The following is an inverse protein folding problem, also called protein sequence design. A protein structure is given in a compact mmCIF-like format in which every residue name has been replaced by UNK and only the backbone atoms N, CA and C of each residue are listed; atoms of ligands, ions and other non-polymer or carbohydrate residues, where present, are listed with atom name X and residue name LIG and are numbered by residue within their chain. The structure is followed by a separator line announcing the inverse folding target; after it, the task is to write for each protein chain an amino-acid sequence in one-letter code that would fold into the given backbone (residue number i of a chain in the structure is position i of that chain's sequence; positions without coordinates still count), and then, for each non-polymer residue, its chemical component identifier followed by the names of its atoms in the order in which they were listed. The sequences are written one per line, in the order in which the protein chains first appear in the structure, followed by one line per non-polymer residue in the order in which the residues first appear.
data_IF_725925541088
#
_entry.id   IF_725925541088
#
_cell.length_a   1.000
_cell.length_b   1.000
_cell.length_c   1.000
_cell.angle_alpha   90.00
_cell.angle_beta   90.00
_cell.angle_gamma   90.00
#
_symmetry.space_group_name_H-M   'P 1'
#
loop_
_entity.id
_entity.type
_entity.pdbx_description
1 polymer ?
#
# COMPACT_ATOMS: atom_id res chain seq x y z
N UNK A 1 -2.04 22.49 -10.62
CA UNK A 1 -0.57 22.56 -10.02
C UNK A 1 -0.50 23.54 -8.84
N UNK A 2 -0.68 24.69 -9.08
CA UNK A 2 -1.09 25.54 -8.06
C UNK A 2 -1.48 24.73 -6.63
N UNK A 3 -2.63 24.25 -6.27
CA UNK A 3 -3.06 22.89 -5.75
C UNK A 3 -2.19 22.34 -4.91
N UNK A 4 -1.53 21.91 -5.83
CA UNK A 4 -0.53 20.51 -5.82
C UNK A 4 0.86 21.46 -4.87
N UNK A 5 1.47 22.50 -4.90
CA UNK A 5 2.17 22.83 -4.56
C UNK A 5 2.25 23.86 -3.27
N UNK A 6 0.67 24.24 -3.19
CA UNK A 6 0.12 24.91 -1.68
C UNK A 6 0.16 23.86 -0.99
N UNK A 7 -0.73 22.97 -1.14
CA UNK A 7 -0.63 21.62 -0.46
C UNK A 7 0.83 21.09 -0.02
N UNK A 8 1.62 21.23 -0.70
CA UNK A 8 3.16 20.44 -0.42
C UNK A 8 3.75 21.37 0.76
N UNK A 9 3.47 22.48 0.12
CA UNK A 9 4.29 23.21 0.91
C UNK A 9 3.74 23.39 2.52
N UNK A 10 2.27 23.44 2.79
CA UNK A 10 2.09 23.01 4.32
C UNK A 10 2.38 21.99 5.07
N UNK A 11 1.94 20.94 4.05
CA UNK A 11 2.74 19.42 4.95
C UNK A 11 4.18 19.80 5.14
N UNK A 12 5.29 20.20 4.01
CA UNK A 12 6.83 20.51 4.51
C UNK A 12 6.50 21.27 5.55
N UNK A 13 5.91 22.52 6.03
CA UNK A 13 5.41 23.35 6.78
C UNK A 13 5.33 22.58 8.26
N UNK A 14 4.55 21.58 8.21
CA UNK A 14 4.33 20.31 9.54
C UNK A 14 5.35 20.07 9.53
N UNK A 15 5.92 19.31 8.34
CA UNK A 15 7.15 18.58 9.27
C UNK A 15 8.22 18.59 9.56
N UNK A 16 8.48 20.29 9.01
CA UNK A 16 9.66 21.08 9.66
C UNK A 16 9.25 21.20 11.28
N UNK A 17 7.81 21.60 11.42
CA UNK A 17 7.74 22.29 12.93
C UNK A 17 7.59 21.18 13.96
N UNK A 18 7.40 19.54 13.45
CA UNK A 18 6.90 17.90 13.92
C UNK A 18 9.16 17.97 13.82
N UNK A 19 9.94 18.05 13.07
CA UNK A 19 11.29 18.11 13.41
C UNK A 19 12.00 19.10 14.20
N UNK A 20 11.42 20.17 14.59
CA UNK A 20 12.23 21.10 15.47
C UNK A 20 11.92 20.88 16.92
N UNK A 21 9.84 20.41 16.70
CA UNK A 21 9.88 20.44 18.33
C UNK A 21 8.67 18.54 18.42
N UNK A 22 9.12 17.69 17.72
CA UNK A 22 9.29 16.49 18.42
C UNK A 22 9.30 15.97 19.32
N UNK A 23 10.52 16.48 20.06
CA UNK A 23 10.72 16.08 21.69
C UNK A 23 9.51 16.72 22.74
N UNK A 24 9.10 17.96 22.25
CA UNK A 24 8.03 18.21 23.45
C UNK A 24 6.80 17.78 22.89
N UNK A 25 6.29 17.12 22.07
CA UNK A 25 5.40 16.65 21.48
C UNK A 25 4.95 15.26 22.51
N UNK A 26 6.70 14.51 22.63
CA UNK A 26 6.96 13.21 23.30
C UNK A 26 6.22 13.13 24.54
N UNK A 27 6.96 13.75 25.05
CA UNK A 27 6.06 13.61 26.50
C UNK A 27 4.76 13.71 27.26
N UNK A 28 4.03 14.16 26.04
CA UNK A 28 2.71 13.79 26.31
C UNK A 28 2.17 12.88 25.60
N UNK A 29 2.64 12.80 24.53
CA UNK A 29 2.43 11.37 24.19
C UNK A 29 3.02 9.98 24.44
N UNK A 30 4.32 10.17 25.78
CA UNK A 30 4.33 9.04 26.20
C UNK A 30 3.26 9.02 27.27
N UNK A 31 3.08 9.89 28.11
CA UNK A 31 2.38 9.91 29.24
C UNK A 31 0.91 9.48 28.82
N UNK A 32 0.76 9.47 27.46
CA UNK A 32 -0.62 8.63 26.77
C UNK A 32 -0.53 7.03 26.47
N UNK A 33 0.51 6.82 26.58
CA UNK A 33 1.40 5.26 26.23
C UNK A 33 1.34 4.55 27.25
N UNK A 34 1.91 5.21 28.06
CA UNK A 34 1.94 4.61 29.62
C UNK A 34 0.15 4.80 30.14
N UNK A 35 -0.15 5.52 29.91
CA UNK A 35 -1.56 5.25 30.86
C UNK A 35 -2.63 4.45 30.08
N UNK A 36 -2.68 4.33 28.60
CA UNK A 36 -3.00 3.25 27.58
C UNK A 36 -2.85 1.92 28.40
N UNK A 37 -1.50 1.86 28.25
CA UNK A 37 -1.21 0.54 29.10
C UNK A 37 -1.23 -0.22 30.33
N UNK A 38 -1.27 1.11 31.17
CA UNK A 38 -2.11 0.80 32.56
C UNK A 38 -3.12 0.52 32.76
N UNK A 39 -3.72 1.43 32.20
CA UNK A 39 -5.43 1.23 31.95
C UNK A 39 -6.02 -0.15 31.42
N UNK A 40 -5.28 -0.72 30.94
CA UNK A 40 -5.62 -2.12 30.66
C UNK A 40 -4.87 -3.09 30.92
N UNK A 41 -3.98 -3.03 31.47
CA UNK A 41 -3.26 -4.10 32.00
C UNK A 41 -2.52 -4.76 31.17
N UNK A 42 -1.82 -4.30 30.26
CA UNK A 42 -1.39 -4.41 29.34
C UNK A 42 -0.23 -5.87 29.46
N UNK A 43 -0.11 -6.94 28.40
CA UNK A 43 0.72 -8.04 29.05
C UNK A 43 0.30 -9.38 29.88
N UNK A 44 -1.40 -8.84 30.62
CA UNK A 44 -1.51 -9.60 31.48
C UNK A 44 -2.32 -10.52 30.27
N UNK A 45 -1.67 -12.03 29.92
CA UNK A 45 -2.25 -12.95 29.01
C UNK A 45 -3.79 -13.24 28.75
N UNK A 46 -4.78 -12.86 29.62
CA UNK A 46 -5.90 -12.78 29.07
C UNK A 46 -6.54 -11.66 28.74
N UNK A 47 -5.83 -10.51 28.39
CA UNK A 47 -6.57 -9.51 28.11
C UNK A 47 -7.09 -9.41 26.77
N UNK A 48 -8.89 -9.46 27.27
CA UNK A 48 -9.59 -8.74 25.70
C UNK A 48 -9.59 -7.57 24.88
N UNK A 49 -9.10 -6.87 25.73
CA UNK A 49 -8.36 -5.37 25.08
C UNK A 49 -7.36 -5.70 24.23
N UNK A 50 -5.84 -6.30 24.79
CA UNK A 50 -5.27 -6.34 23.86
C UNK A 50 -5.39 -7.49 22.53
N UNK A 51 -6.20 -8.65 22.89
CA UNK A 51 -6.39 -9.33 21.58
C UNK A 51 -7.84 -8.54 20.51
N UNK A 52 -8.11 -7.61 21.19
CA UNK A 52 -9.10 -7.17 20.21
C UNK A 52 -8.34 -5.68 19.63
N UNK A 53 -7.36 -4.82 19.73
CA UNK A 53 -6.67 -4.01 19.34
C UNK A 53 -5.42 -4.38 19.03
N UNK A 54 -4.80 -5.76 18.72
CA UNK A 54 -4.29 -6.27 17.93
C UNK A 54 -4.69 -7.27 16.59
N UNK A 55 -5.90 -7.24 16.79
CA UNK A 55 -6.93 -7.48 15.26
C UNK A 55 -6.56 -6.01 14.03
N UNK A 56 -6.57 -5.02 15.12
CA UNK A 56 -6.71 -3.66 14.06
C UNK A 56 -5.37 -3.25 13.99
N UNK A 57 -4.20 -4.27 14.63
CA UNK A 57 -2.99 -3.42 14.58
C UNK A 57 -2.55 -4.17 13.15
N UNK A 58 -3.52 -5.89 13.29
CA UNK A 58 -3.37 -6.49 12.19
C UNK A 58 -3.81 -6.21 10.36
N UNK A 59 -5.10 -5.41 10.70
CA UNK A 59 -5.68 -5.31 9.76
C UNK A 59 -4.66 -3.54 8.99
N UNK A 60 -4.41 -3.57 9.90
CA UNK A 60 -3.47 -1.93 9.37
C UNK A 60 -1.78 -2.29 8.91
N UNK A 61 -1.48 -3.73 9.25
CA UNK A 61 -0.04 -4.38 8.55
C UNK A 61 -0.44 -4.37 7.03
N UNK A 62 0.93 -4.36 6.87
CA UNK A 62 1.22 -4.34 4.99
C UNK A 62 1.00 -5.99 5.06
N UNK A 63 1.20 -6.64 5.97
CA UNK A 63 0.50 -8.00 5.30
C UNK A 63 -0.59 -8.59 4.74
N UNK A 64 -1.63 -8.17 5.94
CA UNK A 64 -2.99 -8.34 5.49
C UNK A 64 -3.36 -7.32 4.17
N UNK A 65 -3.24 -5.92 4.22
CA UNK A 65 -3.19 -5.36 2.84
C UNK A 65 -2.85 -5.79 1.73
N UNK A 66 -1.52 -6.86 1.61
CA UNK A 66 -0.87 -7.68 0.62
C UNK A 66 -1.98 -9.04 0.26
N UNK A 67 -2.53 -9.86 1.36
CA UNK A 67 -3.55 -10.57 0.99
C UNK A 67 -5.07 -9.97 0.26
N UNK A 68 -4.77 -8.57 1.13
CA UNK A 68 -6.26 -8.26 0.40
C UNK A 68 -6.07 -7.88 -1.09
N UNK A 69 -5.27 -7.74 -1.57
CA UNK A 69 -4.51 -7.10 -3.00
C UNK A 69 -4.64 -8.45 -3.54
N UNK A 70 -4.42 -9.55 -3.15
CA UNK A 70 -4.10 -11.34 -4.03
C UNK A 70 -5.91 -11.40 -4.03
N UNK A 71 -6.62 -10.72 -2.63
CA UNK A 71 -7.95 -11.59 -3.05
C UNK A 71 -8.74 -10.54 -4.15
N UNK A 72 -8.37 -9.15 -4.34
CA UNK A 72 -9.33 -8.17 -5.14
C UNK A 72 -8.53 -8.71 -6.35
N UNK A 73 -7.48 -9.07 -6.64
CA UNK A 73 -6.73 -9.74 -8.10
C UNK A 73 -7.47 -10.85 -8.42
N UNK A 74 -7.66 -11.49 -7.46
CA UNK A 74 -8.69 -12.97 -8.08
C UNK A 74 -9.98 -12.72 -8.67
N UNK A 75 -10.40 -12.13 -7.90
CA UNK A 75 -11.95 -12.10 -7.73
C UNK A 75 -12.77 -10.84 -8.58
N UNK A 76 -11.62 -9.34 -8.74
CA UNK A 76 -12.10 -8.20 -9.40
C UNK A 76 -12.18 -8.41 -11.05
N UNK A 77 -13.14 -7.93 -11.69
CA UNK A 77 -12.94 -8.07 -12.83
C UNK A 77 -12.60 -6.37 -13.62
N UNK A 78 -12.32 -5.14 -12.46
CA UNK A 78 -11.81 -4.20 -12.60
C UNK A 78 -10.47 -4.05 -12.23
N UNK A 79 -9.21 -4.81 -12.68
CA UNK A 79 -8.08 -4.47 -12.57
C UNK A 79 -7.20 -3.42 -12.18
N UNK A 80 -7.99 -2.28 -13.40
CA UNK A 80 -7.24 -1.40 -13.55
C UNK A 80 -7.31 -0.83 -11.99
N UNK A 81 -8.72 -1.08 -11.52
CA UNK A 81 -8.73 0.30 -10.38
C UNK A 81 -8.23 -0.52 -9.11
N UNK A 82 -7.88 -2.03 -8.99
CA UNK A 82 -6.81 -2.62 -8.01
C UNK A 82 -5.46 -2.11 -8.45
N UNK A 83 -4.99 -2.14 -9.87
CA UNK A 83 -3.80 -0.99 -10.02
C UNK A 83 -3.53 0.06 -9.14
N UNK A 84 -4.42 0.81 -9.48
CA UNK A 84 -4.63 2.42 -8.83
C UNK A 84 -4.32 2.14 -7.43
N UNK A 85 -4.80 1.12 -6.50
CA UNK A 85 -4.87 1.05 -4.98
C UNK A 85 -3.27 0.45 -4.65
N UNK A 86 -3.09 -0.41 -5.24
CA UNK A 86 -1.29 -0.87 -5.24
C UNK A 86 -0.66 0.31 -5.86
N UNK A 87 -0.66 0.88 -6.58
CA UNK A 87 0.29 2.13 -7.08
C UNK A 87 -0.07 2.81 -5.82
N UNK A 88 -1.38 3.52 -5.08
CA UNK A 88 -1.05 4.43 -4.54
C UNK A 88 -0.67 3.97 -2.61
N UNK A 89 -0.83 2.29 -2.45
CA UNK A 89 -0.11 2.36 -1.24
C UNK A 89 1.32 1.74 -1.61
N UNK A 90 2.33 1.97 -2.82
CA UNK A 90 3.48 1.82 -3.00
C UNK A 90 3.76 3.42 -2.46
N UNK A 91 3.19 4.40 -3.59
CA UNK A 91 3.37 6.17 -2.89
C UNK A 91 3.28 6.09 -1.52
N UNK A 92 2.38 5.68 -0.66
CA UNK A 92 2.02 6.08 0.43
C UNK A 92 3.03 5.49 1.41
N UNK A 93 3.72 4.15 1.15
CA UNK A 93 4.43 3.20 1.68
C UNK A 93 6.07 3.98 1.33
N UNK A 94 6.44 4.53 0.00
CA UNK A 94 7.57 5.30 0.09
C UNK A 94 7.80 6.53 0.96
N UNK A 95 6.72 7.18 0.62
CA UNK A 95 7.04 8.34 1.39
C UNK A 95 6.75 8.13 3.03
N UNK A 96 5.87 7.28 3.76
CA UNK A 96 6.39 7.29 5.12
C UNK A 96 7.81 6.54 5.59
N UNK A 97 8.55 5.74 4.71
CA UNK A 97 9.66 5.36 4.81
C UNK A 97 11.13 6.63 4.18
N UNK A 98 10.66 7.36 3.67
CA UNK A 98 11.13 8.96 3.36
C UNK A 98 10.85 10.15 4.25
N UNK A 99 9.80 9.95 5.15
CA UNK A 99 10.03 11.06 6.03
C UNK A 99 10.54 10.53 7.41
N UNK A 100 10.43 9.25 7.47
CA UNK A 100 11.22 8.53 8.19
C UNK A 100 13.15 8.63 8.76
N UNK A 101 13.10 8.73 6.61
CA UNK A 101 14.76 8.99 7.06
C UNK A 101 14.84 10.66 6.73
N UNK A 102 13.71 11.64 7.20
CA UNK A 102 13.54 12.91 7.42
C UNK A 102 14.12 13.35 8.56
N UNK A 103 12.93 12.50 9.53
CA UNK A 103 12.81 12.68 11.03
C UNK A 103 13.61 12.05 12.03
N UNK A 104 14.14 11.11 11.49
CA UNK A 104 14.78 9.92 12.55
C UNK A 104 14.14 9.92 14.05
N UNK A 105 12.81 10.20 14.24
CA UNK A 105 12.65 10.07 15.77
C UNK A 105 12.61 8.24 15.80
N UNK A 106 13.05 8.33 17.37
CA UNK A 106 12.57 6.89 17.75
C UNK A 106 11.36 6.11 18.13
N UNK A 107 11.01 5.40 18.76
CA UNK A 107 9.70 4.75 19.15
C UNK A 107 10.04 4.90 20.56
N UNK A 108 8.72 4.87 21.34
CA UNK A 108 8.74 4.86 22.44
C UNK A 108 9.23 4.04 23.56
N UNK A 109 9.76 2.30 22.74
CA UNK A 109 10.55 1.67 23.50
C UNK A 109 11.92 1.51 23.28
N UNK A 110 12.58 2.66 23.02
CA UNK A 110 13.84 2.85 22.78
C UNK A 110 14.46 4.03 23.52
N UNK A 111 13.42 4.86 24.28
CA UNK A 111 13.73 5.75 25.37
C UNK A 111 13.15 5.30 27.14
N UNK A 112 12.20 4.91 27.21
CA UNK A 112 11.88 3.82 28.21
C UNK A 112 11.33 2.73 28.58
N UNK A 113 12.22 2.42 29.46
CA UNK A 113 11.95 1.21 30.06
C UNK A 113 10.72 0.43 30.67
N UNK A 114 9.59 1.24 31.06
CA UNK A 114 8.72 0.90 31.31
C UNK A 114 7.37 0.51 30.14
N UNK A 115 7.75 0.95 28.84
CA UNK A 115 6.52 0.68 27.95
C UNK A 115 6.75 -0.80 27.71
N UNK A 116 6.29 -1.30 27.88
CA UNK A 116 6.02 -3.06 27.40
C UNK A 116 5.98 -3.27 26.20
N UNK A 117 6.33 -3.80 25.50
CA UNK A 117 6.93 -4.26 23.74
C UNK A 117 6.27 -5.50 23.42
N UNK A 118 5.54 -6.65 23.06
CA UNK A 118 5.09 -7.44 21.87
C UNK A 118 5.57 -7.76 21.18
N UNK A 119 6.50 -6.29 19.97
CA UNK A 119 7.12 -6.93 18.77
C UNK A 119 7.99 -5.25 18.47
N UNK A 120 9.22 -6.75 18.99
CA UNK A 120 10.61 -6.03 18.35
C UNK A 120 10.57 -5.42 16.99
N UNK A 121 9.97 -4.41 16.48
CA UNK A 121 10.27 -3.82 15.55
C UNK A 121 11.57 -2.75 15.59
N UNK A 122 12.15 -2.48 14.09
CA UNK A 122 13.37 -1.86 14.13
C UNK A 122 12.74 -0.37 13.62
N UNK A 123 13.61 0.40 13.53
CA UNK A 123 13.63 1.42 12.29
C UNK A 123 12.95 2.66 12.91
N UNK A 124 12.82 3.73 12.49
CA UNK A 124 11.99 4.82 13.33
C UNK A 124 10.43 5.04 13.53
N UNK A 125 10.10 5.56 13.77
CA UNK A 125 8.74 5.63 14.46
C UNK A 125 8.06 6.57 13.66
N UNK A 126 8.38 8.31 13.40
CA UNK A 126 7.57 8.96 12.18
C UNK A 126 7.67 9.16 11.01
N UNK A 127 6.69 8.93 10.57
CA UNK A 127 5.46 8.57 11.11
C UNK A 127 4.94 7.01 11.20
N UNK A 128 3.68 6.62 11.90
CA UNK A 128 3.48 5.51 12.20
C UNK A 128 3.02 5.03 10.46
N UNK A 129 3.29 3.68 10.32
CA UNK A 129 3.63 3.30 8.80
C UNK A 129 1.62 2.80 8.95
N UNK A 130 1.07 2.17 9.62
CA UNK A 130 0.32 1.48 9.91
C UNK A 130 -0.90 2.77 9.72
N UNK A 131 -0.95 3.96 10.75
CA UNK A 131 -2.00 5.03 10.44
C UNK A 131 -1.61 5.51 9.35
N UNK A 132 -0.66 5.81 8.75
CA UNK A 132 -0.48 6.52 7.26
C UNK A 132 -1.01 5.24 6.03
N UNK A 133 -0.41 4.07 6.27
CA UNK A 133 -1.07 3.16 4.99
C UNK A 133 -2.75 2.72 5.11
N UNK A 134 -3.03 2.70 6.41
CA UNK A 134 -4.55 2.35 6.41
C UNK A 134 -5.41 3.22 6.38
N UNK A 135 -5.37 4.38 6.36
CA UNK A 135 -6.02 5.79 6.18
C UNK A 135 -6.19 6.06 4.63
N UNK A 136 -5.21 5.41 3.58
CA UNK A 136 -4.95 5.81 2.08
C UNK A 136 -5.46 4.32 1.91
N UNK A 137 -5.05 3.66 2.26
CA UNK A 137 -5.48 1.74 1.75
C UNK A 137 -7.25 1.84 1.81
N UNK A 138 -7.65 2.02 2.98
CA UNK A 138 -9.15 1.83 3.24
C UNK A 138 -10.08 2.36 2.80
N UNK A 139 -9.68 3.53 2.62
CA UNK A 139 -10.65 5.33 1.72
C UNK A 139 -10.43 4.45 0.23
N UNK A 140 -9.60 4.29 -0.41
CA UNK A 140 -9.60 3.77 -1.47
C UNK A 140 -10.53 2.43 -2.12
N UNK A 141 -9.78 1.81 -1.16
CA UNK A 141 -10.38 0.17 -1.28
C UNK A 141 -11.99 0.65 -0.47
N UNK A 142 -12.32 1.12 -0.03
CA UNK A 142 -14.09 1.28 0.22
C UNK A 142 -14.56 2.05 -0.73
N UNK A 143 -14.17 2.99 -1.86
CA UNK A 143 -14.89 3.71 -2.72
C UNK A 143 -14.91 2.82 -4.10
N UNK A 144 -13.67 2.03 -4.22
CA UNK A 144 -13.26 1.07 -5.34
C UNK A 144 -14.67 -0.19 -5.20
N UNK A 145 -14.55 -1.04 -3.77
CA UNK A 145 -15.42 -1.91 -3.99
C UNK A 145 -17.17 -1.30 -4.23
N UNK A 146 -16.95 0.09 -3.16
CA UNK A 146 -18.87 0.34 -3.01
C UNK A 146 -19.34 0.89 -4.63
N UNK A 147 -18.25 2.13 -4.77
CA UNK A 147 -18.75 2.91 -6.01
C UNK A 147 -18.29 1.87 -7.37
N UNK A 148 -17.31 2.07 -7.79
CA UNK A 148 -16.76 1.86 -9.08
C UNK A 148 -17.02 0.51 -9.52
N UNK A 149 -16.84 -0.37 -8.61
CA UNK A 149 -17.32 -1.77 -9.42
C UNK A 149 -18.83 -1.88 -9.53
N UNK A 150 -19.69 -1.05 -9.24
CA UNK A 150 -20.97 -1.48 -9.62
C UNK A 150 -21.40 -0.41 -10.94
N UNK A 151 -20.79 0.95 -10.43
CA UNK A 151 -20.99 1.49 -11.94
C UNK A 151 -20.89 0.78 -13.37
N UNK A 152 -20.09 0.28 -13.68
CA UNK A 152 -19.56 -0.81 -14.96
C UNK A 152 -20.85 -2.18 -14.86
N UNK A 153 -21.17 -2.23 -13.89
CA UNK A 153 -22.52 -3.11 -13.82
C UNK A 153 -23.82 -2.78 -14.28
N UNK A 154 -24.03 -1.50 -13.81
CA UNK A 154 -25.39 -0.57 -13.40
C UNK A 154 -25.19 -0.01 -15.49
N UNK A 155 -24.25 -0.33 -16.07
CA UNK A 155 -24.30 -0.16 -17.40
C UNK A 155 -24.66 -1.23 -18.18
N UNK A 156 -24.41 -2.49 -18.17
CA UNK A 156 -25.32 -3.59 -18.17
C UNK A 156 -26.30 -4.40 -17.44
N UNK A 157 -27.04 -4.09 -16.48
CA UNK A 157 -27.71 -4.24 -15.81
C UNK A 157 -29.27 -3.10 -17.18
N UNK A 158 -29.62 -4.34 -17.65
CA UNK A 158 -30.55 -3.75 -18.69
C UNK A 158 -31.85 -3.76 -17.86
N UNK A 159 -32.06 -3.84 -16.53
CA UNK A 159 -32.67 -3.43 -15.25
C UNK A 159 -32.86 -1.65 -15.47
N UNK A 160 -32.32 -1.05 -15.69
CA UNK A 160 -32.80 0.74 -16.11
C UNK A 160 -33.34 0.51 -17.80
N UNK A 161 -33.61 -0.49 -18.27
CA UNK A 161 -33.97 -0.24 -20.02
C UNK A 161 -35.55 -0.09 -19.54
N UNK A 162 -35.93 -0.94 -18.64
CA UNK A 162 -37.30 -0.95 -18.32
C UNK A 162 -37.93 0.59 -17.46
N UNK A 163 -37.06 1.16 -17.18
CA UNK A 163 -37.39 2.56 -16.92
C UNK A 163 -37.29 3.55 -17.85
N UNK A 164 -38.76 4.02 -18.01
CA UNK A 164 -39.22 4.76 -19.34
C UNK A 164 -37.45 5.33 -19.45
N UNK A 165 -37.56 5.52 -21.16
CA UNK A 165 -36.54 6.27 -21.84
C UNK A 165 -36.52 7.75 -21.17
N UNK A 166 -37.38 8.42 -20.89
CA UNK A 166 -37.79 9.71 -20.45
C UNK A 166 -36.83 9.77 -19.17
N UNK A 167 -36.83 9.34 -18.28
CA UNK A 167 -36.03 9.42 -16.67
C UNK A 167 -34.12 8.66 -17.65
N UNK A 168 -34.38 8.09 -18.62
CA UNK A 168 -32.88 7.60 -18.91
C UNK A 168 -31.74 8.98 -19.29
N UNK A 169 -33.04 10.36 -20.10
CA UNK A 169 -32.11 10.88 -20.45
C UNK A 169 -32.68 12.26 -19.27
N UNK A 170 -33.49 12.35 -17.98
CA UNK A 170 -32.98 12.64 -16.50
C UNK A 170 -31.62 12.48 -15.96
N UNK A 171 -31.64 11.26 -15.85
CA UNK A 171 -30.33 10.43 -15.44
C UNK A 171 -29.12 10.92 -15.71
N UNK A 172 -29.52 11.59 -17.25
CA UNK A 172 -27.63 11.87 -17.36
C UNK A 172 -27.71 13.01 -17.00
N UNK A 173 -28.20 14.13 -16.45
CA UNK A 173 -27.68 15.36 -15.71
C UNK A 173 -28.37 15.67 -14.19
N UNK A 174 -28.43 14.49 -13.87
CA UNK A 174 -28.44 15.00 -12.46
C UNK A 174 -27.31 13.54 -11.76
N UNK A 175 -26.29 14.38 -11.13
CA UNK A 175 -24.87 13.87 -10.57
C UNK A 175 -25.68 13.00 -9.31
N UNK A 176 -26.24 11.87 -9.30
CA UNK A 176 -26.34 11.19 -7.85
C UNK A 176 -25.43 11.25 -6.73
N UNK A 177 -26.16 11.53 -5.80
CA UNK A 177 -25.43 11.92 -4.38
C UNK A 177 -25.07 10.46 -4.14
N UNK A 178 -23.96 10.26 -3.44
CA UNK A 178 -23.04 9.32 -2.74
C UNK A 178 -24.47 8.43 -1.75
N UNK A 179 -24.73 9.15 -0.93
CA UNK A 179 -25.84 8.59 -0.29
C UNK A 179 -27.32 7.44 -1.40
N UNK A 180 -27.77 8.56 -2.12
CA UNK A 180 -28.34 7.62 -3.35
C UNK A 180 -27.63 6.73 -4.08
N UNK A 181 -26.70 6.98 -4.60
CA UNK A 181 -25.73 6.11 -5.32
C UNK A 181 -25.82 4.49 -4.12
N UNK A 182 -25.23 4.93 -2.81
CA UNK A 182 -25.35 3.64 -1.73
C UNK A 182 -26.19 2.65 -1.74
N UNK A 183 -27.35 3.53 -1.32
CA UNK A 183 -28.63 3.10 -0.77
C UNK A 183 -29.24 2.52 -2.35
N UNK A 184 -29.37 2.56 -3.41
CA UNK A 184 -29.39 2.08 -4.68
C UNK A 184 -28.86 0.85 -5.01
N UNK A 185 -27.47 0.91 -4.74
CA UNK A 185 -26.48 -0.39 -5.02
C UNK A 185 -26.72 -1.01 -3.47
N UNK A 186 -27.34 -0.69 -2.66
CA UNK A 186 -27.52 -1.90 -0.69
C UNK A 186 -29.05 -1.37 -0.69
N UNK A 187 -29.78 -1.99 -1.35
CA UNK A 187 -31.16 -1.69 -0.82
C UNK A 187 -31.62 -2.83 0.65
N UNK A 188 -30.78 -3.33 0.82
CA UNK A 188 -30.94 -4.26 1.78
C UNK A 188 -30.40 -4.03 2.93
N UNK A 189 -29.34 -3.25 2.79
CA UNK A 189 -28.38 -2.96 4.31
C UNK A 189 -29.08 -2.20 5.19
N UNK A 190 -29.30 -2.43 6.71
CA UNK A 190 -29.53 -1.80 7.54
C UNK A 190 -28.51 -0.73 8.12
N UNK A 191 -27.46 -0.47 7.09
CA UNK A 191 -26.24 0.85 7.54
C UNK A 191 -26.92 2.03 6.16
N UNK A 192 -26.83 2.88 6.96
CA UNK A 192 -26.62 4.08 5.81
C UNK A 192 -25.17 3.92 5.40
N UNK A 193 -25.41 5.37 4.68
CA UNK A 193 -23.76 5.62 3.93
C UNK A 193 -22.94 6.36 5.52
N UNK A 194 -23.47 7.48 5.86
CA UNK A 194 -22.77 7.87 6.64
C UNK A 194 -22.95 7.18 7.73
N UNK A 195 -23.54 5.90 8.58
CA UNK A 195 -23.19 4.96 9.52
C UNK A 195 -21.99 4.48 9.03
N UNK A 196 -21.72 3.88 7.80
CA UNK A 196 -20.42 3.44 7.17
C UNK A 196 -19.48 4.33 7.26
N UNK A 197 -19.45 5.39 6.91
CA UNK A 197 -18.60 6.55 7.09
C UNK A 197 -17.64 6.61 8.54
N UNK A 198 -18.58 6.31 9.55
CA UNK A 198 -18.55 6.50 10.82
C UNK A 198 -17.67 4.84 11.13
N UNK A 199 -18.05 4.00 10.65
CA UNK A 199 -17.52 2.83 11.13
C UNK A 199 -15.96 2.45 10.47
N UNK A 200 -16.00 3.14 9.12
CA UNK A 200 -14.65 3.14 8.37
C UNK A 200 -13.96 4.22 9.46
N UNK A 201 -14.11 5.67 9.83
CA UNK A 201 -13.32 6.14 10.58
C UNK A 201 -13.10 5.96 12.00
N UNK A 202 -13.81 5.18 12.66
CA UNK A 202 -13.59 4.28 14.02
C UNK A 202 -12.35 2.98 13.52
N UNK A 203 -12.86 2.57 12.84
CA UNK A 203 -11.58 1.04 12.54
C UNK A 203 -10.21 2.39 12.57
N UNK A 204 -10.18 3.06 11.62
CA UNK A 204 -9.34 3.52 11.43
C UNK A 204 -8.67 4.63 12.50
N UNK A 205 -9.77 4.88 13.48
CA UNK A 205 -9.19 5.65 14.24
C UNK A 205 -8.45 4.36 15.33
N UNK A 206 -8.76 3.31 15.46
CA UNK A 206 -8.04 2.05 16.90
C UNK A 206 -7.70 1.47 15.89
N UNK A 207 -7.24 2.00 14.47
CA UNK A 207 -5.75 0.89 13.60
C UNK A 207 -4.96 1.83 14.34
N UNK A 208 -4.55 3.38 14.48
CA UNK A 208 -3.91 4.13 14.95
C UNK A 208 -3.53 4.10 16.35
N UNK A 209 -4.35 4.09 17.34
CA UNK A 209 -4.28 3.97 18.59
C UNK A 209 -3.83 2.45 19.28
N UNK A 210 -4.00 1.52 18.30
CA UNK A 210 -2.97 0.00 18.83
C UNK A 210 -2.15 0.25 18.62
N UNK A 211 -1.38 1.43 17.51
CA UNK A 211 0.22 1.14 17.60
C UNK A 211 0.62 1.67 19.20
N UNK A 212 -0.25 3.07 19.03
CA UNK A 212 0.59 3.69 20.51
C UNK A 212 0.77 2.65 21.53
N UNK A 213 -0.73 1.78 21.33
CA UNK A 213 -1.07 0.74 22.83
C UNK A 213 -0.02 0.03 22.99
N UNK A 214 0.72 -0.76 21.69
CA UNK A 214 1.65 -1.72 21.83
C UNK A 214 3.08 -0.87 22.00
N UNK A 215 3.06 0.11 22.33
CA UNK A 215 4.11 0.78 22.31
C UNK A 215 4.97 1.01 21.11
N UNK A 216 4.38 0.74 19.73
CA UNK A 216 5.44 1.03 18.34
C UNK A 216 5.61 2.36 18.17
N UNK A 217 4.24 3.04 18.43
CA UNK A 217 4.58 4.24 18.49
C UNK A 217 3.68 5.50 19.29
N UNK A 218 4.37 6.55 19.19
CA UNK A 218 3.84 7.57 20.13
C UNK A 218 2.51 8.37 19.78
N UNK A 219 1.31 8.57 20.31
CA UNK A 219 -0.17 9.31 19.61
C UNK A 219 0.75 10.42 18.50
N UNK A 220 1.52 11.60 18.35
CA UNK A 220 1.63 12.16 17.40
C UNK A 220 2.29 11.83 16.41
N UNK A 221 3.10 10.94 16.03
CA UNK A 221 3.82 9.82 14.94
C UNK A 221 2.63 9.27 14.11
N UNK A 222 0.96 8.68 15.23
CA UNK A 222 -0.09 8.29 14.65
C UNK A 222 -0.60 9.21 13.71
N UNK A 223 -1.18 10.59 14.53
CA UNK A 223 -1.48 11.53 13.97
C UNK A 223 -0.57 12.08 13.08
N UNK A 224 0.59 12.33 12.77
CA UNK A 224 1.49 12.68 11.70
C UNK A 224 1.23 11.78 10.35
N UNK A 225 0.75 10.11 10.88
CA UNK A 225 0.53 9.79 9.56
C UNK A 225 -0.55 9.82 9.43
N UNK A 226 -1.34 10.13 9.90
CA UNK A 226 -2.89 10.56 9.25
C UNK A 226 -3.09 11.82 8.80
N UNK A 227 -2.07 12.47 9.27
CA UNK A 227 -1.72 13.93 8.34
C UNK A 227 -1.33 13.44 6.99
N UNK A 228 -0.54 12.87 7.20
CA UNK A 228 0.04 12.78 5.79
C UNK A 228 -0.62 11.57 4.41
N UNK A 229 -1.26 11.03 5.43
CA UNK A 229 -1.92 10.03 4.60
C UNK A 229 -3.38 11.18 3.99
N UNK A 230 -3.60 11.90 4.85
CA UNK A 230 -4.80 12.89 4.78
C UNK A 230 -4.36 13.65 3.30
N UNK A 231 -3.34 13.93 3.21
CA UNK A 231 -2.53 14.70 2.19
C UNK A 231 -2.13 13.67 1.12
N UNK A 232 -2.43 12.40 0.99
CA UNK A 232 -2.00 11.66 -0.01
C UNK A 232 -2.99 11.40 -0.59
N UNK A 233 -4.51 11.49 0.03
CA UNK A 233 -5.87 10.88 0.15
C UNK A 233 -6.53 12.45 -0.85
N UNK A 234 -5.84 13.65 -0.63
CA UNK A 234 -6.19 15.27 -1.00
C UNK A 234 -5.59 15.02 -2.32
N UNK A 235 -4.06 14.84 -2.66
CA UNK A 235 -3.83 14.92 -4.01
C UNK A 235 -4.60 14.05 -5.15
N UNK A 236 -4.51 12.48 -4.43
CA UNK A 236 -5.65 11.74 -5.29
C UNK A 236 -7.02 11.88 -5.73
N UNK A 237 -7.72 12.30 -4.74
CA UNK A 237 -9.04 12.87 -5.33
C UNK A 237 -9.46 14.20 -6.11
N UNK A 238 -8.55 15.59 -5.05
CA UNK A 238 -8.35 17.13 -5.64
C UNK A 238 -7.73 17.27 -6.34
N UNK A 239 -6.34 16.99 -6.38
CA UNK A 239 -5.48 16.95 -7.20
C UNK A 239 -5.65 16.12 -8.71
N UNK A 240 -6.58 15.76 -9.03
CA UNK A 240 -6.61 14.80 -10.28
C UNK A 240 -5.86 13.42 -10.46
N UNK A 241 -4.78 12.82 -9.60
CA UNK A 241 -4.04 12.32 -9.47
C UNK A 241 -4.46 11.01 -9.77
N UNK A 242 -6.01 10.53 -9.34
CA UNK A 242 -6.35 9.12 -9.27
C UNK A 242 -7.05 9.00 -11.09
N UNK A 243 -7.09 10.00 -11.93
CA UNK A 243 -7.63 10.03 -13.53
C UNK A 243 -6.03 10.28 -14.22
N UNK A 244 -5.30 10.71 -13.98
CA UNK A 244 -3.77 10.84 -14.26
C UNK A 244 -3.34 9.34 -13.94
N UNK A 245 -3.38 8.45 -13.01
CA UNK A 245 -2.99 7.43 -12.32
C UNK A 245 -3.95 6.20 -13.70
N UNK A 246 -5.32 6.68 -13.78
CA UNK A 246 -6.47 5.69 -14.48
C UNK A 246 -5.81 6.10 -16.01
N UNK A 247 -5.93 7.15 -16.51
CA UNK A 247 -5.17 7.23 -18.21
C UNK A 247 -4.15 6.61 -18.38
N UNK A 248 -2.68 7.08 -17.48
CA UNK A 248 -1.86 6.18 -17.28
C UNK A 248 -2.16 4.79 -17.69
N UNK A 249 -2.53 3.73 -16.56
CA UNK A 249 -3.02 2.31 -17.04
C UNK A 249 -3.43 1.94 -17.55
N UNK A 250 -4.53 2.83 -18.67
CA UNK A 250 -5.46 2.78 -19.90
C UNK A 250 -4.70 2.83 -20.81
N UNK A 251 -3.48 3.72 -20.97
CA UNK A 251 -2.75 3.84 -22.01
C UNK A 251 -1.87 2.84 -22.45
N UNK A 252 -1.45 2.27 -21.32
CA UNK A 252 -0.62 0.61 -21.04
C UNK A 252 -1.00 0.11 -21.58
N UNK A 253 -2.33 -0.54 -21.15
CA UNK A 253 -3.34 -1.57 -21.60
C UNK A 253 -3.76 -1.80 -23.04
N UNK A 254 -4.35 -0.30 -23.36
CA UNK A 254 -5.15 0.01 -24.59
C UNK A 254 -4.04 0.00 -26.13
N UNK A 255 -3.24 1.05 -25.94
CA UNK A 255 -2.45 1.91 -26.65
C UNK A 255 -0.91 0.96 -26.99
N UNK A 256 -1.35 -0.44 -27.84
CA UNK A 256 -0.04 -1.24 -27.69
C UNK A 256 0.70 -0.81 -28.98
N UNK A 257 0.08 0.19 -29.14
CA UNK A 257 0.29 0.37 -31.14
C UNK A 257 1.05 2.03 -31.12
N UNK A 258 1.23 2.34 -29.83
CA UNK A 258 2.32 3.69 -30.17
C UNK A 258 3.54 3.67 -30.58
N UNK A 259 3.91 4.94 -31.47
CA UNK A 259 4.81 4.70 -32.36
C UNK A 259 6.10 4.93 -31.03
N UNK A 260 7.30 4.20 -31.01
CA UNK A 260 8.58 4.30 -30.02
C UNK A 260 8.73 4.66 -29.31
N UNK A 261 8.89 6.38 -29.81
CA UNK A 261 9.26 7.42 -29.39
C UNK A 261 8.71 8.04 -28.56
N UNK A 262 7.19 7.49 -28.45
CA UNK A 262 6.29 8.31 -27.59
C UNK A 262 5.98 7.47 -26.12
N UNK A 263 6.30 6.16 -26.73
CA UNK A 263 6.91 4.71 -25.40
C UNK A 263 8.03 5.31 -24.66
N UNK A 264 8.86 5.73 -25.18
CA UNK A 264 10.01 5.59 -24.46
C UNK A 264 10.08 7.02 -24.15
N UNK A 265 9.64 7.95 -24.46
CA UNK A 265 8.82 9.35 -23.50
C UNK A 265 8.03 9.16 -22.16
N UNK A 266 6.82 8.80 -22.78
CA UNK A 266 6.11 8.08 -20.78
C UNK A 266 7.19 7.19 -20.28
N UNK A 267 7.98 6.34 -20.22
CA UNK A 267 8.80 5.46 -19.82
C UNK A 267 9.58 6.32 -18.73
N UNK A 268 10.58 7.46 -19.57
CA UNK A 268 11.44 7.89 -19.37
C UNK A 268 11.14 8.99 -18.17
N UNK A 269 9.85 9.58 -18.37
CA UNK A 269 9.47 10.07 -17.64
C UNK A 269 9.04 10.00 -16.11
N UNK A 270 8.31 8.13 -16.43
CA UNK A 270 7.80 7.76 -15.24
C UNK A 270 9.21 7.13 -14.15
N UNK A 271 10.26 7.21 -15.52
CA UNK A 271 11.57 6.72 -14.43
C UNK A 271 12.19 7.77 -13.50
N UNK A 272 12.35 9.02 -14.33
CA UNK A 272 12.74 9.98 -13.39
C UNK A 272 11.64 11.00 -12.26
N UNK A 273 10.52 10.66 -12.40
CA UNK A 273 9.73 10.65 -11.36
C UNK A 273 9.75 9.15 -10.08
N UNK A 274 10.53 8.25 -10.32
CA UNK A 274 10.87 6.82 -9.24
C UNK A 274 12.09 7.08 -8.88
N UNK A 275 13.25 7.34 -9.79
CA UNK A 275 14.61 7.37 -10.01
C UNK A 275 14.89 8.69 -9.16
N UNK A 276 14.60 10.20 -9.22
CA UNK A 276 15.06 11.08 -8.52
C UNK A 276 14.49 11.10 -7.00
N UNK A 277 13.11 10.38 -6.64
CA UNK A 277 12.89 10.54 -5.46
C UNK A 277 13.98 9.79 -4.28
N UNK A 278 14.07 8.55 -5.44
CA UNK A 278 15.40 7.39 -4.30
C UNK A 278 16.46 8.12 -4.59
N UNK A 279 17.44 8.99 -5.50
CA UNK A 279 18.53 9.41 -5.32
C UNK A 279 18.38 9.92 -4.20
N UNK A 280 17.51 10.82 -3.55
CA UNK A 280 17.62 11.52 -2.50
C UNK A 280 17.49 11.07 -1.32
N UNK A 281 16.47 9.29 -1.19
CA UNK A 281 16.65 8.67 -0.28
C UNK A 281 18.05 7.78 0.44
N UNK A 282 18.82 7.92 -1.26
CA UNK A 282 19.84 7.16 -0.91
C UNK A 282 21.04 8.50 -0.24
N UNK A 283 20.87 9.28 -0.73
CA UNK A 283 21.86 10.62 -0.12
C UNK A 283 21.06 10.99 1.30
N UNK A 284 19.99 10.86 1.78
CA UNK A 284 19.33 11.14 3.21
C UNK A 284 20.41 9.67 4.27
N UNK A 285 19.84 8.43 3.54
CA UNK A 285 20.80 7.01 3.59
C UNK A 285 22.51 7.36 4.28
N UNK A 286 23.28 8.26 3.12
CA UNK A 286 24.41 8.17 3.30
C UNK A 286 24.33 9.10 4.58
N UNK A 287 23.79 9.94 4.36
CA UNK A 287 24.44 11.43 5.38
C UNK A 287 23.82 10.91 6.93
N UNK A 288 22.97 9.74 7.20
CA UNK A 288 22.19 9.60 8.48
C UNK A 288 23.60 8.48 8.84
N UNK A 289 23.59 7.70 7.94
CA UNK A 289 25.46 6.41 8.13
C UNK A 289 25.89 7.11 8.81
N UNK A 290 26.71 8.17 8.28
CA UNK A 290 27.54 8.86 8.77
C UNK A 290 27.63 9.80 9.99
N UNK A 291 26.68 10.02 10.38
CA UNK A 291 26.13 10.68 11.67
C UNK A 291 26.59 10.22 12.65
N UNK A 292 27.34 10.96 13.73
CA UNK A 292 28.62 10.18 14.55
C UNK A 292 27.03 10.27 15.74
N UNK A 293 26.28 11.51 16.35
CA UNK A 293 25.40 11.71 17.10
C UNK A 293 24.42 11.12 16.75
N UNK A 294 24.06 10.77 15.73
CA UNK A 294 22.83 9.72 15.51
C UNK A 294 23.05 8.22 15.80
N UNK A 295 24.46 7.92 15.78
CA UNK A 295 24.83 6.37 15.31
C UNK A 295 25.28 6.17 17.23
N UNK A 296 25.72 6.96 17.93
CA UNK A 296 25.71 7.14 19.47
C UNK A 296 24.53 7.03 20.25
N UNK A 297 22.73 7.98 19.49
CA UNK A 297 21.80 7.84 20.14
C UNK A 297 21.18 6.30 19.69
N UNK A 298 21.27 5.97 18.75
CA UNK A 298 21.15 4.44 18.09
C UNK A 298 21.82 3.61 19.11
N UNK A 299 22.97 3.72 19.71
CA UNK A 299 23.65 2.41 20.58
C UNK A 299 22.72 2.58 22.16
N UNK A 300 22.42 3.72 22.43
CA UNK A 300 21.61 3.82 23.58
C UNK A 300 20.24 3.49 23.43
N UNK A 301 19.54 3.97 22.49
CA UNK A 301 18.20 3.29 22.12
C UNK A 301 18.60 1.51 21.94
N UNK A 302 19.56 1.24 21.31
CA UNK A 302 19.72 -0.60 21.22
C UNK A 302 20.16 -0.95 22.70
N UNK A 303 20.50 -0.44 23.75
CA UNK A 303 20.52 -0.68 25.24
C UNK A 303 19.13 -0.98 25.58
N UNK A 304 18.10 0.15 25.67
CA UNK A 304 17.01 -0.29 26.04
C UNK A 304 16.38 -1.25 25.37
N UNK A 305 16.64 -1.06 24.20
CA UNK A 305 16.07 -2.57 23.42
C UNK A 305 16.58 -3.72 23.66
N UNK A 306 17.65 -3.93 24.35
CA UNK A 306 18.12 -5.32 24.69
C UNK A 306 17.37 -5.41 26.43
N UNK A 307 17.17 -4.10 27.02
CA UNK A 307 16.47 -4.98 28.15
C UNK A 307 15.28 -5.46 28.31
N UNK A 308 14.62 -5.39 27.17
CA UNK A 308 13.41 -6.10 26.94
C UNK A 308 13.56 -7.94 25.99
N UNK A 309 13.57 -8.73 27.81
CA UNK A 309 13.38 -10.13 27.50
C UNK A 309 12.64 -10.62 25.79
N UNK A 310 12.12 -10.10 25.12
CA UNK A 310 11.41 -10.52 24.03
C UNK A 310 12.38 -9.97 22.75
N UNK A 311 13.85 -9.21 23.39
CA UNK A 311 14.10 -9.19 22.07
C UNK A 311 15.50 -8.96 22.21
N UNK A 312 15.75 -9.53 23.41
CA UNK A 312 17.54 -9.91 23.43
C UNK A 312 18.02 -10.40 22.55
N UNK A 313 17.57 -11.64 21.68
CA UNK A 313 18.54 -12.19 21.11
C UNK A 313 18.41 -11.46 19.74
N UNK A 314 17.80 -10.24 19.74
CA UNK A 314 17.70 -9.62 18.02
C UNK A 314 18.88 -8.53 18.43
N UNK A 315 19.59 -8.14 19.05
CA UNK A 315 20.61 -6.92 18.94
C UNK A 315 21.45 -6.63 17.96
N UNK A 316 21.96 -7.90 17.41
CA UNK A 316 22.94 -7.92 16.73
C UNK A 316 22.41 -7.61 15.06
N UNK A 317 21.02 -8.06 15.15
CA UNK A 317 20.40 -7.28 14.00
C UNK A 317 20.26 -6.00 14.09
N UNK A 318 19.71 -5.49 15.45
CA UNK A 318 19.05 -3.92 15.34
C UNK A 318 20.26 -3.28 14.91
N UNK A 319 21.32 -2.90 15.50
CA UNK A 319 22.77 -2.09 15.10
C UNK A 319 23.06 -1.97 13.77
N UNK A 320 22.87 -3.24 12.74
CA UNK A 320 23.10 -3.55 11.77
C UNK A 320 22.03 -2.78 10.40
N UNK A 321 20.55 -2.67 10.99
CA UNK A 321 19.87 -2.69 10.14
C UNK A 321 18.79 -1.56 9.89
N UNK A 322 19.03 -0.60 10.84
CA UNK A 322 17.81 0.95 11.03
C UNK A 322 17.53 1.32 10.21
N UNK A 323 19.58 1.77 9.57
CA UNK A 323 18.54 2.43 7.94
C UNK A 323 18.85 2.01 6.89
N UNK A 324 19.17 0.85 6.85
CA UNK A 324 18.87 -0.20 5.95
C UNK A 324 17.26 -0.68 5.90
N UNK A 325 16.84 -0.40 6.54
CA UNK A 325 15.12 -1.02 6.49
C UNK A 325 14.26 0.20 5.87
N UNK A 326 14.92 1.38 6.12
CA UNK A 326 13.98 2.68 5.46
C UNK A 326 14.48 2.56 4.13
N UNK A 327 16.17 2.39 4.02
CA UNK A 327 16.10 2.79 2.45
C UNK A 327 15.52 1.08 1.55
N UNK A 328 15.01 0.41 2.36
CA UNK A 328 14.58 -0.67 1.51
C UNK A 328 13.53 -0.24 1.12
N UNK A 329 12.65 0.17 2.15
CA UNK A 329 11.55 0.25 2.59
C UNK A 329 11.17 1.32 0.93
N UNK A 330 11.88 2.79 1.15
CA UNK A 330 11.72 3.39 -0.16
C UNK A 330 11.79 3.04 -0.75
N UNK A 331 12.28 1.40 -2.04
CA UNK A 331 13.12 1.17 -2.95
C UNK A 331 11.08 1.06 -3.35
N UNK A 332 10.59 0.51 -2.26
CA UNK A 332 8.83 0.37 -3.41
C UNK A 332 8.30 1.35 -4.17
N UNK A 333 8.88 2.57 -4.16
CA UNK A 333 8.26 3.51 -5.13
C UNK A 333 8.58 3.05 -6.44
N UNK A 334 9.33 1.98 -6.64
CA UNK A 334 9.69 1.36 -7.93
C UNK A 334 8.55 0.29 -8.81
N UNK A 335 7.65 -0.36 -7.78
CA UNK A 335 6.41 -1.13 -7.98
C UNK A 335 5.55 -0.27 -9.08
N UNK A 336 5.00 0.84 -8.76
CA UNK A 336 4.41 1.81 -9.83
C UNK A 336 4.98 1.20 -11.12
N UNK A 337 6.26 1.51 -11.40
CA UNK A 337 6.92 1.70 -12.47
C UNK A 337 7.13 0.60 -13.43
N UNK A 338 7.35 -0.88 -12.42
CA UNK A 338 7.41 -2.10 -13.03
C UNK A 338 6.11 -2.30 -13.10
N UNK A 339 5.15 -2.43 -12.62
CA UNK A 339 3.75 -2.53 -13.15
C UNK A 339 2.81 -2.15 -14.52
N UNK A 340 3.87 -0.62 -14.11
CA UNK A 340 3.22 0.09 -15.53
C UNK A 340 4.32 -0.43 -17.17
N UNK A 341 5.65 -0.46 -16.78
CA UNK A 341 5.90 -1.13 -18.19
C UNK A 341 5.51 -2.70 -18.32
N UNK A 342 4.89 -3.68 -17.31
CA UNK A 342 4.57 -5.04 -17.30
C UNK A 342 3.35 -4.78 -18.24
N UNK A 343 2.61 -3.65 -17.77
CA UNK A 343 1.15 -3.46 -18.38
C UNK A 343 1.53 -3.16 -19.66
N UNK A 344 2.71 -2.29 -20.04
CA UNK A 344 2.63 -1.62 -21.24
C UNK A 344 3.58 -2.40 -22.55
N UNK A 345 3.90 -3.40 -21.78
CA UNK A 345 5.06 -4.37 -23.00
C UNK A 345 4.44 -6.04 -22.66
N UNK A 346 3.39 -6.31 -21.96
CA UNK A 346 2.69 -7.73 -22.17
C UNK A 346 1.75 -6.91 -23.28
N UNK A 347 1.85 -8.03 -24.78
CA UNK A 347 0.16 -8.27 -25.04
C UNK A 347 -0.52 -9.03 -24.91
N UNK A 348 -2.00 -7.90 -24.96
CA UNK A 348 -3.28 -8.55 -24.74
C UNK A 348 -4.40 -7.91 -24.65
N UNK A 349 -5.17 -8.52 -24.40
CA UNK A 349 -6.84 -7.05 -24.59
C UNK A 349 -7.50 -7.16 -23.40
N UNK A 350 -8.14 -6.47 -22.81
CA UNK A 350 -8.35 -6.03 -21.37
C UNK A 350 -10.22 -5.59 -21.99
N UNK A 351 -10.91 -6.70 -21.36
CA UNK A 351 -12.38 -6.62 -21.46
C UNK A 351 -13.71 -6.41 -20.61
N UNK A 352 -13.43 -5.78 -19.57
CA UNK A 352 -13.99 -5.95 -18.23
C UNK A 352 -15.32 -6.21 -18.52
N UNK A 353 -15.97 -5.86 -19.28
CA UNK A 353 -17.56 -6.01 -19.23
C UNK A 353 -17.61 -7.42 -19.62
N UNK A 354 -16.76 -8.40 -20.33
CA UNK A 354 -17.18 -9.70 -20.47
C UNK A 354 -16.62 -10.29 -19.37
N UNK A 355 -16.28 -10.14 -18.15
CA UNK A 355 -15.48 -10.43 -16.89
C UNK A 355 -16.97 -11.22 -16.10
N UNK A 356 -16.89 -12.91 -16.22
CA UNK A 356 -17.84 -13.11 -15.42
C UNK A 356 -17.65 -13.45 -14.13
N UNK A 357 -18.55 -12.85 -13.06
CA UNK A 357 -18.30 -12.78 -11.74
C UNK A 357 -18.32 -14.28 -10.69
N UNK A 358 -18.72 -15.07 -11.69
CA UNK A 358 -18.65 -16.79 -11.36
C UNK A 358 -17.72 -17.04 -10.77
N UNK A 359 -16.96 -16.99 -9.36
CA UNK A 359 -15.67 -17.37 -8.87
C UNK A 359 -15.27 -18.40 -8.37
N UNK A 360 -16.44 -19.23 -7.82
CA UNK A 360 -16.35 -20.63 -7.35
C UNK A 360 -16.64 -21.97 -8.76
N UNK A 361 -15.88 -21.62 -9.66
CA UNK A 361 -15.91 -22.70 -10.52
C UNK A 361 -14.39 -23.65 -10.36
N UNK A 362 -14.18 -24.24 -11.06
CA UNK A 362 -12.98 -25.50 -10.85
C UNK A 362 -11.46 -24.42 -11.58
N UNK A 363 -12.30 -23.85 -12.56
CA UNK A 363 -11.03 -22.42 -12.95
C UNK A 363 -10.74 -21.65 -11.62
N UNK A 364 -11.39 -21.43 -10.71
CA UNK A 364 -11.20 -20.09 -9.76
C UNK A 364 -10.41 -20.94 -8.74
N UNK A 365 -10.80 -22.80 -8.71
CA UNK A 365 -9.83 -23.12 -7.19
C UNK A 365 -8.07 -23.02 -8.18
N UNK A 366 -8.43 -23.20 -9.50
CA UNK A 366 -7.18 -23.72 -10.10
C UNK A 366 -6.04 -22.39 -10.31
N UNK A 367 -7.00 -21.24 -10.41
CA UNK A 367 -6.34 -19.87 -10.33
C UNK A 367 -5.56 -19.67 -8.68
N UNK A 368 -6.66 -19.75 -7.77
CA UNK A 368 -6.02 -19.81 -6.41
C UNK A 368 -4.98 -20.64 -6.34
N UNK A 369 -4.81 -21.86 -6.99
CA UNK A 369 -3.45 -22.78 -6.59
C UNK A 369 -2.22 -22.47 -7.29
N UNK A 370 -2.17 -21.57 -8.47
CA UNK A 370 -1.77 -20.95 -9.25
C UNK A 370 -0.71 -20.07 -8.27
N UNK A 371 -1.36 -19.12 -7.59
CA UNK A 371 -1.75 -18.02 -7.14
C UNK A 371 -0.65 -17.90 -5.90
N UNK A 372 -1.10 -19.66 -4.76
CA UNK A 372 -0.43 -19.77 -3.79
C UNK A 372 1.20 -20.22 -4.60
N UNK A 373 0.95 -21.10 -5.48
CA UNK A 373 2.57 -21.41 -5.44
C UNK A 373 3.48 -20.58 -6.43
N UNK A 374 3.17 -19.18 -6.47
CA UNK A 374 3.67 -18.44 -7.07
C UNK A 374 4.31 -17.63 -5.84
N UNK A 375 3.08 -16.95 -4.84
CA UNK A 375 3.41 -16.17 -3.52
C UNK A 375 4.35 -17.35 -2.83
N UNK A 376 4.40 -18.62 -2.89
CA UNK A 376 5.54 -19.63 -2.27
C UNK A 376 7.17 -19.31 -2.73
N UNK A 377 6.86 -19.30 -4.44
CA UNK A 377 8.62 -18.89 -5.09
C UNK A 377 8.77 -17.82 -4.29
N UNK A 378 7.75 -16.44 -4.42
CA UNK A 378 8.07 -15.00 -3.76
C UNK A 378 8.72 -15.26 -2.78
N UNK A 379 7.96 -15.67 -1.51
CA UNK A 379 8.76 -16.32 -0.25
C UNK A 379 10.20 -16.74 -0.38
N UNK A 380 10.32 -17.70 -1.04
CA UNK A 380 11.25 -18.51 -1.40
C UNK A 380 12.42 -17.72 -2.02
N UNK A 381 12.57 -17.16 -2.90
CA UNK A 381 13.32 -16.11 -3.79
C UNK A 381 13.80 -14.91 -2.54
N UNK A 382 12.78 -14.13 -1.58
CA UNK A 382 12.91 -13.62 -0.50
C UNK A 382 13.64 -13.94 0.54
N UNK A 383 13.45 -15.27 1.05
CA UNK A 383 14.56 -16.04 2.39
C UNK A 383 15.75 -16.19 0.99
N UNK A 384 15.94 -16.71 0.25
CA UNK A 384 16.89 -16.87 -0.10
C UNK A 384 18.10 -15.34 -0.54
N UNK A 385 17.30 -14.47 -1.00
CA UNK A 385 18.09 -13.21 -1.40
C UNK A 385 18.55 -12.64 0.35
N UNK A 386 17.42 -12.55 1.15
CA UNK A 386 18.05 -12.51 2.54
C UNK A 386 19.14 -13.28 2.87
N UNK A 387 18.90 -14.65 2.49
CA UNK A 387 20.10 -15.42 3.46
C UNK A 387 21.35 -15.40 2.66
N UNK A 388 21.45 -15.10 1.54
CA UNK A 388 22.65 -14.82 0.72
C UNK A 388 23.45 -13.14 0.69
N UNK A 389 22.63 -12.18 1.12
CA UNK A 389 23.15 -10.93 1.66
C UNK A 389 23.69 -11.10 2.83
N UNK A 390 22.71 -12.00 3.82
CA UNK A 390 23.09 -11.85 5.40
C UNK A 390 24.38 -12.49 6.02
N UNK A 391 24.64 -13.83 4.89
CA UNK A 391 25.53 -14.58 5.26
C UNK A 391 27.00 -14.12 5.09
N UNK A 392 27.17 -13.14 4.17
CA UNK A 392 28.59 -12.19 3.99
C UNK A 392 29.01 -11.50 5.20
N UNK A 393 30.36 -11.84 5.99
CA UNK A 393 30.46 -10.99 7.22
C UNK A 393 31.26 -9.83 6.92
N UNK A 394 30.60 -9.45 5.76
CA UNK A 394 31.68 -8.31 4.69
C UNK A 394 30.41 -7.30 4.85
N UNK A 395 31.01 -5.72 5.11
CA UNK A 395 29.86 -4.64 4.69
C UNK A 395 29.86 -4.42 3.48
N UNK A 396 28.96 -5.82 3.23
CA UNK A 396 28.33 -6.00 1.61
C UNK A 396 27.29 -5.09 1.42
N UNK A 397 27.69 -4.34 1.11
CA UNK A 397 27.14 -2.70 0.71
C UNK A 397 25.22 -2.61 0.43
N UNK A 398 24.70 -1.96 1.38
CA UNK A 398 23.00 -1.32 0.83
C UNK A 398 22.91 -1.68 -0.37
N UNK A 399 23.79 -1.73 -1.52
CA UNK A 399 23.50 -1.99 -2.66
C UNK A 399 23.05 -3.03 -3.36
N UNK A 400 23.25 -4.26 -2.65
CA UNK A 400 22.63 -5.66 -2.55
C UNK A 400 21.44 -5.41 -2.52
N UNK A 401 20.74 -4.67 -0.58
CA UNK A 401 19.52 -4.64 -0.63
C UNK A 401 18.82 -4.13 -1.41
N UNK A 402 19.57 -2.85 -2.16
CA UNK A 402 18.59 -2.11 -2.99
C UNK A 402 17.92 -2.94 -4.22
N UNK A 403 19.37 -3.57 -4.73
CA UNK A 403 19.00 -4.38 -6.21
C UNK A 403 18.36 -5.57 -5.93
N UNK A 404 18.25 -6.00 -4.65
CA UNK A 404 18.05 -7.22 -4.35
C UNK A 404 16.20 -7.10 -3.88
N UNK A 405 16.02 -6.11 -3.55
CA UNK A 405 14.27 -4.98 -3.28
C UNK A 405 13.79 -4.78 -4.73
N UNK A 406 14.35 -4.07 -5.82
CA UNK A 406 14.35 -3.36 -6.81
C UNK A 406 13.71 -4.64 -7.76
N UNK A 407 14.72 -6.30 -7.72
CA UNK A 407 14.65 -7.10 -8.32
C UNK A 407 13.23 -7.98 -7.57
N UNK A 408 12.80 -7.63 -6.97
CA UNK A 408 11.81 -7.98 -5.63
C UNK A 408 9.96 -7.42 -6.41
N UNK A 409 10.31 -6.35 -6.65
CA UNK A 409 9.06 -5.46 -6.76
C UNK A 409 9.08 -5.88 -8.24
N UNK A 410 10.35 -5.94 -9.48
CA UNK A 410 10.18 -6.13 -10.43
C UNK A 410 9.19 -7.71 -10.75
N UNK A 411 9.81 -8.67 -10.10
CA UNK A 411 9.38 -10.58 -9.97
C UNK A 411 7.60 -9.81 -9.75
N UNK A 412 7.25 -9.28 -8.40
CA UNK A 412 6.12 -9.28 -8.13
C UNK A 412 5.32 -8.58 -9.48
N UNK A 413 5.70 -7.91 -10.25
CA UNK A 413 4.93 -6.84 -10.89
C UNK A 413 5.05 -7.83 -12.48
N UNK A 414 6.13 -8.64 -13.23
CA UNK A 414 6.00 -9.74 -13.81
C UNK A 414 5.08 -10.91 -13.23
N UNK A 415 5.27 -11.45 -12.09
CA UNK A 415 4.08 -12.42 -11.49
C UNK A 415 2.52 -11.62 -11.97
N UNK A 416 1.83 -11.02 -11.70
CA UNK A 416 0.73 -10.45 -11.83
C UNK A 416 0.60 -10.05 -13.01
N UNK A 417 1.24 -9.41 -14.04
CA UNK A 417 0.88 -9.22 -14.87
C UNK A 417 0.94 -10.09 -16.21
N UNK A 418 2.30 -10.59 -16.38
CA UNK A 418 2.69 -11.52 -17.43
C UNK A 418 2.32 -12.82 -16.79
N UNK A 419 3.15 -13.44 -16.00
CA UNK A 419 3.16 -14.90 -15.45
C UNK A 419 1.53 -15.31 -15.19
N UNK A 420 1.21 -14.80 -14.45
CA UNK A 420 -0.34 -14.93 -13.73
C UNK A 420 -1.02 -15.36 -14.88
N UNK A 421 -1.24 -14.40 -16.00
CA UNK A 421 -2.26 -14.50 -17.10
C UNK A 421 -1.79 -15.92 -17.86
N UNK A 422 -0.62 -15.82 -18.27
CA UNK A 422 -0.29 -17.15 -18.68
C UNK A 422 -0.20 -18.90 -18.28
N UNK A 423 -0.15 -18.55 -17.42
CA UNK A 423 -0.01 -19.65 -16.28
C UNK A 423 -2.22 -19.85 -16.73
N UNK A 424 -2.57 -19.10 -16.18
CA UNK A 424 -4.36 -18.89 -16.36
C UNK A 424 -4.59 -19.89 -17.57
N UNK A 425 -4.11 -19.21 -18.80
CA UNK A 425 -4.20 -19.14 -20.58
C UNK A 425 -3.42 -20.83 -20.27
N UNK A 426 -2.30 -21.37 -20.15
CA UNK A 426 -1.64 -22.81 -19.94
C UNK A 426 -2.52 -23.73 -19.25
N UNK A 427 -3.30 -23.14 -18.05
CA UNK A 427 -3.99 -24.28 -17.84
C UNK A 427 -5.71 -24.48 -17.72
N UNK A 428 -6.11 -23.82 -18.76
CA UNK A 428 -7.01 -23.27 -19.74
C UNK A 428 -8.04 -22.94 -18.01
N UNK A 429 -7.50 -21.93 -17.60
CA UNK A 429 -8.36 -21.40 -16.20
C UNK A 429 -8.86 -19.81 -16.52
N UNK A 430 -8.20 -19.48 -17.79
CA UNK A 430 -8.15 -18.17 -18.66
C UNK A 430 -10.21 -17.56 -18.49
N UNK A 431 -10.22 -16.60 -18.58
CA UNK A 431 -11.82 -16.38 -17.98
C UNK A 431 -11.45 -14.73 -19.39
N UNK A 432 -12.77 -15.01 -20.17
CA UNK A 432 -12.66 -14.28 -20.88
C UNK A 432 -13.15 -12.41 -20.41
N UNK A 433 -12.50 -11.24 -20.72
CA UNK A 433 -12.67 -10.46 -20.40
C UNK A 433 -11.65 -9.84 -19.25
N UNK A 434 -10.50 -11.09 -18.55
CA UNK A 434 -9.88 -11.29 -18.17
C UNK A 434 -8.35 -10.27 -18.45
N UNK A 435 -7.69 -9.75 -17.33
CA UNK A 435 -6.39 -8.77 -18.09
C UNK A 435 -5.43 -9.46 -19.41
N UNK A 436 -5.19 -8.60 -19.85
CA UNK A 436 -3.96 -8.84 -20.77
C UNK A 436 -4.01 -10.31 -21.70
N UNK A 437 -5.35 -10.61 -21.84
CA UNK A 437 -5.71 -12.00 -22.39
C UNK A 437 -4.63 -12.03 -23.99
N UNK A 438 -3.42 -13.19 -24.05
CA UNK A 438 -2.54 -12.37 -25.45
C UNK A 438 -3.98 -13.70 -26.55
N UNK A 439 -4.53 -12.85 -27.12
CA UNK A 439 -5.46 -13.68 -28.11
C UNK A 439 -4.26 -14.01 -29.23
N UNK A 440 -4.80 -15.31 -29.74
CA UNK A 440 -4.32 -15.90 -30.73
C UNK A 440 -4.07 -15.43 -32.29
N UNK A 441 -3.42 -14.94 -32.88
CA UNK A 441 -3.70 -14.76 -34.17
C UNK A 441 -5.15 -15.20 -34.67
N UNK A 442 -5.12 -16.17 -34.39
CA UNK A 442 -5.87 -17.43 -35.42
C UNK A 442 -7.12 -16.74 -34.87
N UNK A 443 -7.52 -16.90 -33.74
CA UNK A 443 -8.67 -16.09 -32.94
C UNK A 443 -9.23 -14.80 -33.37
N UNK A 444 -8.06 -13.91 -34.03
CA UNK A 444 -8.64 -12.80 -34.82
C UNK A 444 -8.95 -12.73 -35.68
N UNK A 445 -8.40 -13.91 -36.56
CA UNK A 445 -8.53 -14.46 -38.11
C UNK A 445 -9.89 -14.82 -37.75
N UNK A 446 -10.62 -15.48 -36.74
CA UNK A 446 -11.95 -16.25 -36.92
C UNK A 446 -12.85 -15.34 -36.59
N UNK A 447 -12.42 -14.42 -35.49
CA UNK A 447 -13.29 -12.96 -35.50
C UNK A 447 -13.84 -12.08 -36.63
N UNK A 448 -12.63 -12.13 -37.59
CA UNK A 448 -13.07 -11.54 -39.18
C UNK A 448 -13.88 -11.72 -39.75
N UNK A 449 -13.85 -12.97 -39.95
CA UNK A 449 -14.17 -14.11 -40.62
C UNK A 449 -15.93 -14.26 -40.41
#
# INVERSE_FOLDING_TARGET
MQKIILSSLWVLSLILVDYFYGETTFEISDSITEYLQSLFDYGNENGLVESFLLIFYVFGGRQFMGMVFIILWLKSGLKEQILKLITMYSITSFLGHFIKMILAQPRPFYEESDVRLDFCKKGYGDPSDNALRSIVFYVILSETLLFKKYKVQASDLGVLSSINQDKKLQYHSKQLSNDDLYSQLYPNTMLSYNQYKFMLATFLFITGISNSYFGLNYLNQVIMGWIIGGYVLYLYYFCDLEKQLESLFIQAIYNQSDQLNNKLRHVGRLAIFTVFPMLISILLYLLRTNNVELIQQQEEWGLYFQSHQKCENQLDRFNRSFENQEIVGACVIFLPFYLYLCCYFTPGQYKPDLYNHQTLTLKGVVRVLILVGLLISQVFIHIFTRKVVMSNSLDINVAYLIVGQLFLELYFSLLLITILPLLYKFCKADIDGDFLRRINQIEIQEMEL
#
